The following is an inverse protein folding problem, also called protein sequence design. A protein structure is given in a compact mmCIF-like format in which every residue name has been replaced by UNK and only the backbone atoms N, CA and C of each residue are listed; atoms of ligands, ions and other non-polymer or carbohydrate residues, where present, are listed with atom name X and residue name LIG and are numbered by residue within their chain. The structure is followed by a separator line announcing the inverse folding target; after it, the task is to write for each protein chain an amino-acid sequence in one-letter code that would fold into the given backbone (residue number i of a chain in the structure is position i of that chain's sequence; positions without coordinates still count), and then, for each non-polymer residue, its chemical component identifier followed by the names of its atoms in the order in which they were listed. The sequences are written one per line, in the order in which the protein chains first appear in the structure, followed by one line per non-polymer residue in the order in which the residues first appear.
data_IF_970984015383
#
_entry.id   IF_970984015383
#
_cell.length_a   1.000
_cell.length_b   1.000
_cell.length_c   1.000
_cell.angle_alpha   90.00
_cell.angle_beta   90.00
_cell.angle_gamma   90.00
#
_symmetry.space_group_name_H-M   'P 1'
#
loop_
_entity.id
_entity.type
_entity.pdbx_description
1 polymer ?
#
# COMPACT_ATOMS: atom_id res chain seq x y z
N UNK A 1 -18.99 -40.19 5.90
CA UNK A 1 -18.20 -39.57 6.21
C UNK A 1 -18.36 -39.03 6.54
N UNK A 2 -18.24 -38.71 6.47
CA UNK A 2 -18.21 -38.10 6.70
C UNK A 2 -17.59 -37.63 6.21
N UNK A 3 -17.28 -36.62 6.20
CA UNK A 3 -16.56 -36.19 5.82
C UNK A 3 -16.43 -35.17 5.41
N UNK A 4 -16.18 -35.07 5.28
CA UNK A 4 -16.14 -34.25 4.51
C UNK A 4 -16.91 -33.06 4.68
N UNK A 5 -17.20 -33.01 4.94
CA UNK A 5 -17.94 -31.92 4.59
C UNK A 5 -17.41 -30.88 5.25
N UNK A 6 -16.75 -31.28 6.64
CA UNK A 6 -16.41 -30.05 6.47
C UNK A 6 -15.64 -28.92 6.24
N UNK A 7 -14.85 -29.51 5.45
CA UNK A 7 -13.73 -27.85 4.31
C UNK A 7 -14.40 -27.48 4.01
N UNK A 8 -16.01 -27.68 3.37
CA UNK A 8 -16.10 -26.46 2.95
C UNK A 8 -16.88 -25.35 3.40
N UNK A 9 -17.24 -25.34 4.80
CA UNK A 9 -17.58 -24.25 5.35
C UNK A 9 -16.74 -23.58 6.09
N UNK A 10 -15.31 -24.41 6.18
CA UNK A 10 -14.29 -23.88 6.37
C UNK A 10 -13.97 -22.62 5.08
N UNK A 11 -14.22 -22.52 3.90
CA UNK A 11 -13.70 -22.21 3.28
C UNK A 11 -15.03 -20.61 2.96
N UNK A 12 -15.79 -20.94 3.65
CA UNK A 12 -16.93 -19.44 3.59
C UNK A 12 -16.38 -18.48 4.66
N UNK A 13 -15.76 -19.14 5.90
CA UNK A 13 -15.55 -18.14 6.64
C UNK A 13 -14.32 -17.85 6.27
N UNK A 14 -13.45 -18.60 5.70
CA UNK A 14 -11.85 -17.05 4.76
C UNK A 14 -12.72 -16.66 4.01
N UNK A 15 -13.50 -16.50 3.64
CA UNK A 15 -13.87 -15.26 2.65
C UNK A 15 -14.46 -14.09 3.52
N UNK A 16 -15.17 -14.13 4.78
CA UNK A 16 -15.55 -13.14 5.68
C UNK A 16 -14.43 -12.94 6.02
N UNK A 17 -13.59 -13.48 6.53
CA UNK A 17 -12.47 -12.46 6.84
C UNK A 17 -11.89 -11.74 5.73
N UNK A 18 -11.88 -11.86 4.57
CA UNK A 18 -11.09 -10.98 3.49
C UNK A 18 -12.23 -9.63 3.41
N UNK A 19 -13.37 -10.13 3.80
CA UNK A 19 -14.11 -8.56 4.72
C UNK A 19 -13.56 -7.53 4.82
N UNK A 20 -12.80 -7.63 5.76
CA UNK A 20 -11.71 -6.65 7.29
C UNK A 20 -10.18 -6.24 6.22
N UNK A 21 -10.68 -7.63 5.12
CA UNK A 21 -8.98 -6.63 4.39
C UNK A 21 -9.19 -6.37 3.18
N UNK A 22 -8.48 -5.23 2.51
CA UNK A 22 -8.62 -4.76 1.49
C UNK A 22 -7.28 -5.03 0.19
N UNK A 23 -7.62 -5.60 -0.72
CA UNK A 23 -6.49 -6.17 -1.21
C UNK A 23 -5.31 -5.23 -1.66
N UNK A 24 -6.26 -3.70 -2.13
CA UNK A 24 -5.80 -3.18 -2.99
C UNK A 24 -4.63 -2.25 -1.66
N UNK A 25 -4.95 -2.19 -0.35
CA UNK A 25 -3.93 -1.69 0.47
C UNK A 25 -2.84 -3.15 0.25
N UNK A 26 -2.98 -3.77 0.34
CA UNK A 26 -2.25 -5.13 0.38
C UNK A 26 -1.09 -4.98 -0.55
N UNK A 27 -1.56 -4.50 -2.23
CA UNK A 27 -1.00 -4.12 -3.09
C UNK A 27 -0.01 -2.70 -3.23
N UNK A 28 -0.77 -2.07 -2.11
CA UNK A 28 -0.04 -0.47 -2.07
C UNK A 28 1.22 -1.12 -1.54
N UNK A 29 1.19 -1.84 -0.36
CA UNK A 29 2.11 -1.66 0.66
C UNK A 29 3.11 -2.69 0.10
N UNK A 30 2.51 -3.79 -0.73
CA UNK A 30 3.60 -3.89 -1.11
C UNK A 30 5.08 -3.17 -2.35
N UNK A 31 3.88 -2.48 -3.11
CA UNK A 31 4.63 -1.29 -3.89
C UNK A 31 5.56 -0.69 -3.00
N UNK A 32 4.54 0.30 -2.65
CA UNK A 32 5.09 1.44 -1.24
C UNK A 32 7.05 0.66 -1.03
N UNK A 33 6.60 -0.36 -0.02
CA UNK A 33 7.92 -1.45 0.05
C UNK A 33 8.65 -1.56 -1.01
N UNK A 34 8.74 -1.57 -1.88
CA UNK A 34 9.50 -1.85 -2.58
C UNK A 34 10.24 -0.46 -3.24
N UNK A 35 9.26 0.70 -3.29
CA UNK A 35 10.00 1.92 -3.37
C UNK A 35 10.77 2.57 -2.23
N UNK A 36 10.86 1.95 -1.25
CA UNK A 36 11.41 2.24 -0.32
C UNK A 36 13.03 1.91 -0.17
N UNK A 37 12.60 0.83 -0.34
CA UNK A 37 13.68 -0.35 -0.61
C UNK A 37 14.97 0.42 -1.56
N UNK A 38 14.31 0.79 -2.98
CA UNK A 38 15.11 1.32 -4.29
C UNK A 38 15.46 2.62 -3.53
N UNK A 39 14.46 3.18 -3.37
CA UNK A 39 15.14 4.94 -2.56
C UNK A 39 16.35 4.50 -1.49
N UNK A 40 16.42 3.80 -0.34
CA UNK A 40 17.73 3.92 0.44
C UNK A 40 18.92 3.37 -0.51
N UNK A 41 18.62 2.86 -1.67
CA UNK A 41 20.31 2.53 -2.34
C UNK A 41 20.70 3.68 -3.51
N UNK A 42 19.48 4.55 -3.11
CA UNK A 42 19.73 6.10 -4.04
C UNK A 42 18.94 6.30 -5.83
N UNK A 43 18.00 4.89 -5.97
CA UNK A 43 17.54 4.88 -7.17
C UNK A 43 16.60 5.72 -7.36
N UNK A 44 16.62 7.06 -7.37
CA UNK A 44 15.12 7.30 -7.64
C UNK A 44 14.24 7.09 -8.48
N UNK A 45 14.77 6.81 -10.00
CA UNK A 45 13.84 6.53 -11.14
C UNK A 45 12.99 5.04 -10.84
N UNK A 46 13.81 4.16 -10.18
CA UNK A 46 12.81 2.95 -9.24
C UNK A 46 12.12 2.75 -8.53
N UNK A 47 12.70 3.77 -7.75
CA UNK A 47 11.34 4.03 -6.73
C UNK A 47 10.59 4.80 -7.23
N UNK A 48 10.39 5.72 -8.37
CA UNK A 48 9.34 6.42 -8.73
C UNK A 48 8.63 5.02 -9.70
N UNK A 49 8.63 4.05 -10.04
CA UNK A 49 8.33 3.09 -10.80
C UNK A 49 7.41 2.05 -9.85
N UNK A 50 7.76 1.93 -8.32
CA UNK A 50 6.78 1.32 -7.91
C UNK A 50 5.93 2.11 -6.39
N UNK A 51 6.15 3.20 -6.74
CA UNK A 51 5.55 4.40 -6.02
C UNK A 51 4.25 4.51 -6.64
N UNK A 52 4.39 4.45 -8.22
CA UNK A 52 3.33 4.95 -8.98
C UNK A 52 2.34 3.75 -8.83
N UNK A 53 2.52 2.55 -9.15
CA UNK A 53 1.52 1.51 -9.00
C UNK A 53 1.12 1.40 -7.23
N UNK A 54 1.88 1.73 -6.43
CA UNK A 54 1.57 2.13 -5.07
C UNK A 54 0.57 2.63 -4.89
N UNK A 55 0.64 4.17 -5.58
CA UNK A 55 -0.38 5.50 -5.15
C UNK A 55 -2.06 5.12 -6.13
N UNK A 56 -1.80 3.81 -7.21
CA UNK A 56 -2.97 3.66 -8.04
C UNK A 56 -3.72 3.12 -6.75
N UNK A 57 -3.08 2.03 -6.69
CA UNK A 57 -3.91 0.91 -5.65
C UNK A 57 -3.98 1.67 -3.90
N UNK A 58 -3.90 2.64 -3.76
CA UNK A 58 -4.07 3.61 -2.25
C UNK A 58 -5.55 3.96 -3.08
N UNK A 59 -5.16 4.51 -4.36
CA UNK A 59 -6.74 5.18 -4.44
C UNK A 59 -7.21 4.56 -4.47
N UNK A 60 -7.32 3.23 -5.55
CA UNK A 60 -8.29 2.56 -5.28
C UNK A 60 -9.02 1.54 -4.03
N UNK A 61 -8.20 1.81 -3.00
CA UNK A 61 -8.26 1.21 -1.56
C UNK A 61 -9.42 2.32 -0.83
N UNK A 62 -8.99 3.16 -1.28
CA UNK A 62 -9.75 4.44 -0.40
C UNK A 62 -10.64 4.99 -0.93
N UNK A 63 -11.17 4.88 -1.53
CA UNK A 63 -12.88 4.49 -2.80
C UNK A 63 -13.79 3.53 -1.42
N UNK A 64 -13.10 2.66 -1.09
CA UNK A 64 -13.93 1.53 0.04
C UNK A 64 -13.28 2.40 1.34
N UNK A 65 -12.76 2.84 1.76
CA UNK A 65 -12.17 2.64 2.90
C UNK A 65 -12.64 4.35 3.70
N UNK A 66 -13.01 4.25 5.07
CA UNK A 66 -14.38 5.02 5.81
C UNK A 66 -13.50 5.25 7.03
N UNK A 67 -13.99 6.42 7.90
CA UNK A 67 -13.28 6.86 8.73
C UNK A 67 -11.64 7.16 9.32
N UNK A 68 -11.00 5.99 10.49
CA UNK A 68 -9.80 6.33 10.23
C UNK A 68 -9.17 5.73 9.17
N UNK A 69 -9.51 4.86 8.74
CA UNK A 69 -8.80 4.07 7.70
C UNK A 69 -8.84 5.18 5.91
N UNK A 70 -9.71 5.55 6.28
CA UNK A 70 -9.87 6.49 4.80
C UNK A 70 -8.84 7.70 4.77
N UNK A 71 -8.69 8.43 6.26
CA UNK A 71 -8.04 8.94 6.48
C UNK A 71 -6.41 8.56 6.24
N UNK A 72 -5.91 7.83 7.01
CA UNK A 72 -4.69 6.93 6.65
C UNK A 72 -4.38 7.13 5.40
N UNK A 73 -5.60 6.39 4.81
CA UNK A 73 -5.32 5.97 3.18
C UNK A 73 -5.17 7.80 2.16
N UNK A 74 -5.58 8.61 2.28
CA UNK A 74 -5.78 9.83 1.92
C UNK A 74 -4.18 10.03 2.40
N UNK A 75 -3.83 10.69 3.42
CA UNK A 75 -2.51 10.74 3.49
C UNK A 75 -1.67 10.09 2.66
N UNK A 76 -1.39 8.32 2.65
CA UNK A 76 -0.48 7.84 2.08
C UNK A 76 -1.09 8.29 0.65
N UNK A 77 -1.66 8.41 0.07
CA UNK A 77 -1.85 9.21 -1.06
C UNK A 77 -1.31 10.22 -1.45
N UNK A 78 -1.14 11.77 -0.70
CA UNK A 78 -0.75 12.84 -0.43
C UNK A 78 0.85 12.21 -0.33
N UNK A 79 1.22 11.22 0.56
CA UNK A 79 2.75 11.34 0.39
C UNK A 79 3.63 10.39 -0.59
N UNK A 80 2.46 9.61 -1.56
CA UNK A 80 2.87 8.90 -2.32
C UNK A 80 2.99 9.79 -3.84
N UNK A 81 2.74 10.92 -3.58
CA UNK A 81 2.35 11.66 -4.60
C UNK A 81 3.75 12.31 -4.30
N UNK A 82 3.83 12.82 -3.32
CA UNK A 82 5.24 13.41 -2.99
C UNK A 82 6.66 13.04 -3.45
N UNK A 83 6.34 11.43 -2.81
CA UNK A 83 7.43 10.73 -3.42
C UNK A 83 7.73 10.52 -5.02
N UNK A 84 6.81 10.49 -5.48
CA UNK A 84 7.02 10.50 -6.88
C UNK A 84 7.34 11.93 -7.34
N UNK A 85 6.53 13.03 -6.57
CA UNK A 85 7.57 13.98 -7.30
C UNK A 85 8.76 14.49 -7.31
N UNK A 86 9.44 13.92 -6.05
CA UNK A 86 10.89 14.19 -5.87
C UNK A 86 11.82 12.90 -6.53
N UNK A 87 11.29 12.01 -6.85
CA UNK A 87 11.54 10.71 -7.07
C UNK A 87 12.16 11.18 -8.55
N UNK A 88 11.08 12.04 -9.35
CA UNK A 88 11.31 12.37 -10.45
C UNK A 88 12.00 13.47 -11.01
N UNK A 89 13.02 14.10 -9.64
CA UNK A 89 13.90 15.25 -9.93
C UNK A 89 15.44 14.48 -9.58
N UNK A 90 15.20 13.23 -9.48
CA UNK A 90 16.55 12.41 -10.08
C UNK A 90 17.25 12.12 -8.63
N UNK A 91 18.21 11.49 -8.67
CA UNK A 91 18.89 10.55 -7.71
C UNK A 91 19.40 11.49 -6.55
N UNK A 92 19.38 12.66 -6.88
CA UNK A 92 19.79 13.63 -5.81
C UNK A 92 18.68 13.47 -4.56
N UNK A 93 17.86 13.30 -5.44
CA UNK A 93 16.22 13.78 -4.33
C UNK A 93 16.18 12.27 -3.42
N UNK A 94 16.72 11.21 -4.39
CA UNK A 94 16.28 9.30 -3.76
C UNK A 94 15.85 9.83 -1.85
N UNK A 95 16.81 10.67 -1.52
CA UNK A 95 16.35 10.65 0.33
C UNK A 95 14.87 11.41 0.73
N UNK A 96 15.12 12.17 0.17
CA UNK A 96 13.78 12.72 0.32
C UNK A 96 12.30 12.01 -0.09
N UNK A 97 12.59 11.60 -1.27
CA UNK A 97 11.40 10.82 -1.80
C UNK A 97 11.13 9.22 -0.74
N UNK A 98 12.36 8.89 -0.60
CA UNK A 98 12.29 7.65 0.56
C UNK A 98 11.73 8.22 1.37
N UNK A 99 11.99 9.06 2.24
CA UNK A 99 11.29 9.58 3.62
C UNK A 99 9.55 9.52 2.95
N UNK A 100 9.23 10.50 2.09
CA UNK A 100 7.76 10.28 1.81
C UNK A 100 7.41 8.96 1.79
N UNK A 101 7.86 7.75 0.62
CA UNK A 101 7.45 6.84 0.43
C UNK A 101 7.24 5.50 2.08
N UNK A 102 8.48 6.31 2.68
CA UNK A 102 8.26 5.16 4.18
C UNK A 102 7.13 5.56 5.07
N UNK A 103 6.71 7.43 5.01
CA UNK A 103 5.75 7.81 5.87
C UNK A 103 4.11 6.94 4.92
N UNK A 104 4.41 6.75 3.44
CA UNK A 104 2.87 6.64 2.82
C UNK A 104 2.86 5.12 3.40
N UNK A 105 4.22 4.36 3.73
CA UNK A 105 4.01 3.36 3.60
C UNK A 105 3.30 2.84 5.34
N UNK A 106 3.80 3.83 6.51
CA UNK A 106 2.93 3.30 7.31
C UNK A 106 1.56 4.05 7.46
N UNK A 107 1.34 4.92 6.48
CA UNK A 107 -0.22 5.22 6.51
C UNK A 107 -1.06 3.80 5.95
N UNK A 108 -0.25 3.50 4.93
CA UNK A 108 -1.07 2.17 4.02
C UNK A 108 -1.43 1.11 5.18
N UNK A 109 -0.10 1.08 5.78
CA UNK A 109 -0.59 0.17 7.47
C UNK A 109 -1.51 -0.08 7.92
N UNK A 110 -1.80 1.29 8.32
CA UNK A 110 -2.53 2.02 9.18
C UNK A 110 -4.03 1.67 8.54
N UNK A 111 -4.21 2.00 7.55
CA UNK A 111 -5.44 2.06 6.58
C UNK A 111 -5.98 0.62 6.26
N UNK A 112 -4.86 -0.51 6.22
CA UNK A 112 -5.32 -1.59 6.02
C UNK A 112 -5.38 -2.60 7.40
N UNK A 113 -5.45 -2.25 8.56
CA UNK A 113 -5.56 -2.55 9.59
C UNK A 113 -7.36 -3.07 9.71
N UNK A 114 -7.66 -3.78 10.73
CA UNK A 114 -9.19 -4.44 10.76
C UNK A 114 -9.68 -4.06 11.94
#
# INVERSE_FOLDING_TARGET
MKKSTFASTIGLLLLSLNVFADPHFDEAIKHATAAVEHGKMGHASVLVEHATPALEHALAGALNAKGVAKSHADNAITDLEQAIKHGKEGDKHAGVATTYAETALEHLKAANKK
#
